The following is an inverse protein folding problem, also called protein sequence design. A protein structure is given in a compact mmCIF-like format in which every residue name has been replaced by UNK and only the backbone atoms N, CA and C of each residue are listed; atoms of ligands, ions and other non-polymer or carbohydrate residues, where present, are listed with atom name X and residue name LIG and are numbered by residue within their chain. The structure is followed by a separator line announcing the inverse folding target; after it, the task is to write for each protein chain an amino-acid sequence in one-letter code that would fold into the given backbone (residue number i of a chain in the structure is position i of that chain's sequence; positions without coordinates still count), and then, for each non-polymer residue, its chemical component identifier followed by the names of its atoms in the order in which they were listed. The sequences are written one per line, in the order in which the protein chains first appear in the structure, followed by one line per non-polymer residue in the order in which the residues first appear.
data_IF_915338204212
#
_entry.id   IF_915338204212
#
_cell.length_a   1.000
_cell.length_b   1.000
_cell.length_c   1.000
_cell.angle_alpha   90.00
_cell.angle_beta   90.00
_cell.angle_gamma   90.00
#
_symmetry.space_group_name_H-M   'P 1'
#
loop_
_entity.id
_entity.type
_entity.pdbx_description
1 polymer ?
#
# COMPACT_ATOMS: atom_id res chain seq x y z
N UNK A 1 16.63 17.40 -0.40
CA UNK A 1 16.16 15.91 -0.49
C UNK A 1 15.15 15.64 -1.25
N UNK A 2 13.98 15.61 -2.47
CA UNK A 2 12.66 15.59 -2.28
C UNK A 2 12.17 14.52 -1.80
N UNK A 3 11.24 14.83 -1.00
CA UNK A 3 10.43 13.57 -0.19
C UNK A 3 9.88 12.46 -1.89
N UNK A 4 9.65 11.40 -1.34
CA UNK A 4 9.21 10.85 -2.03
C UNK A 4 8.02 10.63 -0.91
N UNK A 5 6.68 10.48 -0.80
CA UNK A 5 5.67 9.62 0.18
C UNK A 5 5.29 8.39 -0.07
N UNK A 6 5.39 7.72 0.77
CA UNK A 6 4.88 6.48 0.76
C UNK A 6 3.51 5.96 0.63
N UNK A 7 3.38 4.90 -0.52
CA UNK A 7 1.78 4.37 -0.48
C UNK A 7 0.37 5.09 -0.63
N UNK A 8 0.67 5.95 -1.42
CA UNK A 8 -0.42 6.32 -2.13
C UNK A 8 -1.44 5.90 -3.31
N UNK A 9 -0.38 5.45 -4.24
CA UNK A 9 -0.44 4.89 -5.85
C UNK A 9 -2.10 4.06 -5.75
N UNK A 10 -2.05 3.66 -5.04
CA UNK A 10 -3.61 2.13 -4.88
C UNK A 10 -5.12 2.96 -4.72
N UNK A 11 -4.62 3.50 -3.32
CA UNK A 11 -5.91 4.59 -3.21
C UNK A 11 -6.43 6.08 -4.77
N UNK A 12 -4.95 6.37 -5.07
CA UNK A 12 -4.77 7.12 -6.14
C UNK A 12 -5.34 6.78 -7.54
N UNK A 13 -5.00 5.21 -7.88
CA UNK A 13 -5.47 4.60 -8.89
C UNK A 13 -7.37 4.63 -8.72
N UNK A 14 -7.66 4.30 -7.63
CA UNK A 14 -9.22 4.16 -7.44
C UNK A 14 -9.83 5.46 -7.53
N UNK A 15 -9.03 6.96 -7.38
CA UNK A 15 -9.38 8.32 -7.76
C UNK A 15 -9.05 8.46 -9.15
N UNK A 16 -7.94 8.07 -9.74
CA UNK A 16 -7.91 7.63 -11.06
C UNK A 16 -9.01 7.34 -11.83
N UNK A 17 -9.25 6.12 -11.84
CA UNK A 17 -10.64 5.59 -12.05
C UNK A 17 -11.73 6.14 -12.21
N UNK A 18 -11.72 6.65 -10.73
CA UNK A 18 -13.26 8.01 -10.48
C UNK A 18 -13.34 8.74 -11.52
N UNK A 19 -11.89 9.69 -11.48
CA UNK A 19 -11.31 10.86 -12.47
C UNK A 19 -11.88 10.11 -14.41
N UNK A 20 -11.12 8.69 -14.58
CA UNK A 20 -11.23 8.65 -15.66
C UNK A 20 -12.78 7.97 -16.31
N UNK A 21 -13.41 7.22 -14.82
CA UNK A 21 -14.56 7.16 -15.15
C UNK A 21 -15.77 8.40 -15.11
N UNK A 22 -14.99 9.37 -14.36
CA UNK A 22 -16.28 10.79 -14.64
C UNK A 22 -16.08 11.40 -15.79
N UNK A 23 -14.33 11.89 -16.31
CA UNK A 23 -14.28 11.83 -17.83
C UNK A 23 -14.81 10.87 -18.68
N UNK A 24 -15.04 9.74 -18.26
CA UNK A 24 -15.73 8.66 -19.40
C UNK A 24 -17.16 8.65 -19.52
N UNK A 25 -17.62 9.58 -17.91
CA UNK A 25 -19.06 9.60 -17.76
C UNK A 25 -19.56 10.94 -18.27
N UNK A 26 -18.70 11.85 -18.88
CA UNK A 26 -19.25 12.82 -19.65
C UNK A 26 -19.73 12.62 -20.74
N UNK A 27 -20.90 13.04 -21.48
CA UNK A 27 -21.63 12.66 -22.98
C UNK A 27 -20.41 12.98 -24.10
N UNK A 28 -19.21 13.29 -23.60
CA UNK A 28 -18.52 13.56 -24.68
C UNK A 28 -17.23 12.39 -24.60
N UNK A 29 -17.46 11.33 -23.73
CA UNK A 29 -16.30 10.56 -23.44
C UNK A 29 -17.42 8.94 -23.49
N UNK A 30 -18.65 9.28 -22.90
CA UNK A 30 -20.01 8.25 -23.01
C UNK A 30 -19.93 6.73 -23.92
N UNK A 31 -19.40 6.65 -24.83
CA UNK A 31 -19.74 6.10 -26.25
C UNK A 31 -19.24 5.52 -26.25
N UNK A 32 -19.03 4.22 -25.88
CA UNK A 32 -18.33 2.54 -25.78
C UNK A 32 -17.05 2.65 -26.22
N UNK A 33 -15.92 1.35 -26.18
CA UNK A 33 -14.66 1.54 -25.87
C UNK A 33 -14.49 1.49 -27.34
N UNK A 34 -15.26 1.17 -28.62
CA UNK A 34 -15.27 0.49 -29.76
C UNK A 34 -15.55 2.13 -30.50
N UNK A 35 -16.42 2.92 -30.13
CA UNK A 35 -16.72 4.53 -30.16
C UNK A 35 -15.61 5.80 -29.85
N UNK A 36 -14.78 5.14 -28.78
CA UNK A 36 -13.91 5.77 -28.10
C UNK A 36 -12.80 5.61 -29.58
N UNK A 37 -12.76 4.32 -30.38
CA UNK A 37 -11.46 4.22 -31.55
C UNK A 37 -12.32 5.15 -32.62
N UNK A 38 -13.55 5.09 -32.62
CA UNK A 38 -13.86 5.99 -33.76
C UNK A 38 -13.88 7.25 -33.46
N UNK A 39 -14.33 7.85 -32.26
CA UNK A 39 -14.08 9.28 -31.81
C UNK A 39 -12.61 9.65 -31.68
N UNK A 40 -11.94 8.99 -31.37
CA UNK A 40 -10.73 9.10 -31.60
C UNK A 40 -10.14 9.31 -33.31
N UNK A 41 -10.62 8.46 -34.26
CA UNK A 41 -10.90 8.83 -35.83
C UNK A 41 -11.54 10.19 -35.78
N UNK A 42 -12.51 10.44 -35.08
CA UNK A 42 -13.50 11.15 -35.74
C UNK A 42 -12.77 12.58 -35.13
N UNK A 43 -11.70 12.42 -33.90
CA UNK A 43 -11.17 14.07 -33.06
C UNK A 43 -9.74 14.35 -33.97
N UNK A 44 -9.36 13.21 -35.18
CA UNK A 44 -7.90 13.51 -35.74
C UNK A 44 -7.90 14.82 -36.25
N UNK A 45 -9.05 15.75 -37.02
CA UNK A 45 -9.02 16.54 -37.44
C UNK A 45 -8.94 17.83 -36.21
N UNK A 46 -8.75 17.45 -35.02
CA UNK A 46 -8.38 18.63 -33.89
C UNK A 46 -6.83 18.27 -33.74
N UNK A 47 -6.41 17.39 -33.48
CA UNK A 47 -5.10 17.22 -33.74
C UNK A 47 -4.59 17.79 -35.08
N UNK A 48 -4.69 17.54 -36.47
CA UNK A 48 -4.64 18.16 -37.63
C UNK A 48 -4.81 19.36 -37.83
N UNK A 49 -5.73 19.90 -36.96
CA UNK A 49 -6.30 21.56 -37.49
C UNK A 49 -5.15 22.16 -36.20
N UNK A 50 -4.84 21.57 -35.42
CA UNK A 50 -3.90 22.05 -34.25
C UNK A 50 -2.59 22.31 -35.16
N UNK A 51 -1.55 21.37 -35.41
CA UNK A 51 -0.62 21.17 -36.02
C UNK A 51 -0.58 21.98 -37.23
N UNK A 52 -1.75 22.06 -37.94
CA UNK A 52 -1.22 22.96 -39.26
C UNK A 52 -1.60 24.47 -38.65
N UNK A 53 -2.34 24.80 -37.48
CA UNK A 53 -2.01 25.96 -37.00
C UNK A 53 -0.95 26.50 -36.59
N UNK A 54 -0.26 25.31 -36.03
CA UNK A 54 1.45 25.64 -35.29
C UNK A 54 2.12 26.04 -36.67
N UNK A 55 1.43 25.04 -37.35
CA UNK A 55 2.98 25.09 -39.01
C UNK A 55 2.49 26.31 -39.45
N UNK A 56 1.36 26.84 -39.88
CA UNK A 56 1.52 28.27 -40.64
C UNK A 56 1.74 29.35 -40.08
N UNK A 57 2.26 29.72 -38.76
CA UNK A 57 2.42 30.72 -37.57
C UNK A 57 1.47 31.89 -37.94
N UNK A 58 0.37 31.28 -38.44
CA UNK A 58 -0.53 32.51 -39.01
C UNK A 58 -1.94 32.99 -37.77
N UNK A 59 -1.97 32.44 -36.65
CA UNK A 59 -2.57 32.87 -36.06
C UNK A 59 -1.03 32.35 -34.62
N UNK A 60 -0.89 33.43 -33.96
CA UNK A 60 -0.39 33.27 -32.65
C UNK A 60 -0.65 32.27 -31.23
N UNK A 61 -0.25 31.97 -31.03
CA UNK A 61 -1.00 30.84 -30.09
C UNK A 61 -1.63 31.49 -29.23
N UNK A 62 -2.39 32.40 -29.35
CA UNK A 62 -2.82 33.78 -28.31
C UNK A 62 -4.09 33.43 -28.29
N UNK A 63 -4.61 33.16 -29.23
CA UNK A 63 -6.51 33.18 -29.58
C UNK A 63 -7.22 31.80 -29.71
N UNK A 64 -8.12 32.07 -28.30
CA UNK A 64 -8.93 31.24 -28.37
C UNK A 64 -8.97 29.81 -28.02
N UNK A 65 -9.84 28.88 -28.44
CA UNK A 65 -10.00 27.34 -27.80
C UNK A 65 -8.53 26.42 -27.74
N UNK A 66 -7.51 27.01 -28.76
CA UNK A 66 -6.69 26.00 -29.01
C UNK A 66 -5.22 26.54 -27.73
N UNK A 67 -5.92 27.75 -26.83
CA UNK A 67 -5.09 28.84 -25.63
C UNK A 67 -5.78 27.36 -24.58
N UNK A 68 -6.81 27.04 -24.48
CA UNK A 68 -7.19 25.67 -23.14
C UNK A 68 -6.55 24.57 -23.66
N UNK A 69 -6.07 23.78 -24.62
CA UNK A 69 -5.11 22.76 -25.04
C UNK A 69 -3.92 22.98 -24.76
N UNK A 70 -3.06 24.02 -25.45
CA UNK A 70 -1.36 24.34 -25.09
C UNK A 70 -0.48 22.55 -25.86
N UNK A 71 0.59 23.01 -25.93
CA UNK A 71 1.21 22.27 -26.90
C UNK A 71 1.49 20.76 -25.66
N UNK A 72 1.28 20.67 -24.11
CA UNK A 72 1.17 19.77 -23.17
C UNK A 72 -0.21 18.91 -23.36
N UNK A 73 -1.15 19.23 -23.46
CA UNK A 73 -2.30 18.94 -23.79
C UNK A 73 -2.27 17.41 -25.03
N UNK A 74 -2.15 18.26 -26.14
CA UNK A 74 -2.03 17.84 -27.20
C UNK A 74 -0.64 16.54 -27.53
N UNK A 75 0.11 16.51 -26.58
CA UNK A 75 1.16 15.94 -26.11
C UNK A 75 0.70 14.76 -25.60
N UNK A 76 -0.09 14.73 -24.83
CA UNK A 76 -0.99 13.85 -23.83
C UNK A 76 -2.21 13.21 -24.36
N UNK A 77 -2.45 13.80 -25.51
CA UNK A 77 -3.63 13.23 -26.60
C UNK A 77 -3.15 12.59 -27.73
N UNK A 78 -1.74 12.77 -28.32
CA UNK A 78 -1.34 11.98 -29.49
C UNK A 78 -0.62 10.66 -28.44
N UNK A 79 -0.25 11.04 -27.06
CA UNK A 79 0.06 9.73 -26.95
C UNK A 79 -0.67 8.79 -26.19
N UNK A 80 -2.14 9.25 -25.83
CA UNK A 80 -3.60 8.61 -25.54
C UNK A 80 -4.06 7.77 -27.01
N UNK A 81 -3.73 8.75 -28.22
CA UNK A 81 -4.33 7.68 -29.34
C UNK A 81 -3.45 7.16 -30.23
N UNK A 82 -2.41 6.70 -29.65
CA UNK A 82 -0.99 5.91 -30.42
C UNK A 82 -0.62 6.56 -31.51
N UNK A 83 -0.40 8.52 -31.69
CA UNK A 83 -0.25 8.83 -32.77
C UNK A 83 1.14 9.00 -32.78
N UNK A 84 1.81 8.34 -33.39
CA UNK A 84 3.28 8.70 -33.44
C UNK A 84 3.91 9.80 -34.15
N UNK A 85 3.64 9.82 -35.49
CA UNK A 85 3.64 10.53 -36.59
C UNK A 85 3.52 12.33 -35.82
N UNK A 86 2.48 12.71 -35.21
CA UNK A 86 2.01 13.61 -34.63
C UNK A 86 3.18 13.96 -33.39
N UNK A 87 3.30 13.13 -32.72
CA UNK A 87 4.12 12.77 -31.83
C UNK A 87 5.56 13.39 -31.99
N UNK A 88 6.21 13.08 -33.09
CA UNK A 88 7.39 13.16 -33.36
C UNK A 88 7.52 14.58 -33.87
N UNK A 89 6.25 15.37 -34.92
CA UNK A 89 6.46 16.45 -35.05
C UNK A 89 6.31 17.76 -33.49
N UNK A 90 5.31 17.56 -33.28
CA UNK A 90 5.37 18.16 -31.95
C UNK A 90 6.71 17.94 -30.83
N UNK A 91 7.59 16.93 -30.92
CA UNK A 91 8.45 16.69 -30.31
C UNK A 91 9.68 17.57 -31.14
N UNK A 92 9.62 17.09 -32.13
CA UNK A 92 10.57 17.86 -33.00
C UNK A 92 10.57 20.00 -33.42
N UNK A 93 8.93 20.66 -33.29
CA UNK A 93 8.83 21.98 -33.09
C UNK A 93 8.99 22.44 -31.80
N UNK A 94 8.86 21.90 -30.69
CA UNK A 94 8.56 22.19 -29.10
C UNK A 94 10.12 22.02 -28.75
N UNK A 95 10.51 21.53 -29.09
CA UNK A 95 12.16 20.58 -28.36
C UNK A 95 11.57 20.05 -26.74
N UNK A 96 11.77 18.92 -26.73
CA UNK A 96 11.36 18.43 -25.32
C UNK A 96 13.13 17.58 -24.72
N UNK A 97 14.62 18.28 -25.38
CA UNK A 97 15.52 17.49 -25.24
C UNK A 97 16.12 18.20 -23.65
N UNK A 98 17.04 17.31 -23.52
CA UNK A 98 17.64 17.41 -21.49
C UNK A 98 18.63 17.71 -21.81
N UNK A 99 19.37 18.78 -21.73
CA UNK A 99 20.67 19.06 -21.18
C UNK A 99 20.87 18.44 -19.42
N UNK A 100 21.66 17.59 -19.00
CA UNK A 100 21.81 17.65 -17.84
C UNK A 100 22.02 18.76 -16.59
N UNK A 101 21.64 18.88 -15.56
CA UNK A 101 22.12 19.66 -14.42
C UNK A 101 20.81 20.74 -14.13
N UNK A 102 20.14 20.82 -12.71
CA UNK A 102 19.63 21.90 -12.00
C UNK A 102 17.78 21.95 -12.57
N UNK A 103 17.37 21.56 -11.04
CA UNK A 103 16.16 22.13 -10.56
C UNK A 103 14.99 23.36 -11.11
N UNK A 104 13.86 22.49 -10.85
CA UNK A 104 12.92 23.82 -10.61
C UNK A 104 11.89 24.01 -11.80
N UNK A 105 11.18 23.07 -12.28
CA UNK A 105 9.91 23.56 -13.16
C UNK A 105 10.54 23.15 -14.86
N UNK A 106 10.29 21.83 -15.40
CA UNK A 106 11.10 21.80 -16.86
C UNK A 106 9.59 21.34 -17.23
N UNK A 107 9.31 21.23 -18.72
CA UNK A 107 8.72 20.08 -19.87
C UNK A 107 8.84 19.04 -19.61
N UNK A 108 9.03 18.46 -18.46
CA UNK A 108 9.35 16.97 -18.12
C UNK A 108 7.84 16.26 -17.94
N UNK A 109 7.24 16.43 -17.20
CA UNK A 109 5.75 16.21 -16.71
C UNK A 109 4.95 16.47 -17.54
N UNK A 110 4.60 17.22 -18.87
CA UNK A 110 3.93 16.55 -19.66
C UNK A 110 4.16 15.37 -20.83
N UNK A 111 5.54 15.13 -21.00
CA UNK A 111 6.14 13.98 -21.26
C UNK A 111 6.08 12.38 -20.40
N UNK A 112 6.15 12.68 -19.58
CA UNK A 112 6.39 11.54 -18.39
C UNK A 112 4.49 11.09 -18.38
N UNK A 113 3.91 12.31 -18.11
CA UNK A 113 2.43 12.10 -18.40
C UNK A 113 2.13 11.58 -19.44
N UNK A 114 2.83 12.12 -20.42
CA UNK A 114 2.11 11.42 -22.02
C UNK A 114 2.66 9.73 -22.36
N UNK A 115 3.86 9.74 -21.97
CA UNK A 115 4.64 8.23 -21.43
C UNK A 115 3.50 7.35 -20.96
N UNK A 116 2.73 7.83 -19.46
CA UNK A 116 2.17 6.57 -18.69
C UNK A 116 0.77 6.76 -19.62
N UNK A 117 0.24 7.71 -20.11
CA UNK A 117 -0.82 7.90 -21.17
C UNK A 117 -0.66 6.51 -22.04
N UNK A 118 0.61 6.54 -23.00
CA UNK A 118 0.49 6.24 -23.97
C UNK A 118 0.83 4.33 -23.30
N UNK A 119 1.64 4.55 -22.06
CA UNK A 119 1.68 2.85 -21.44
C UNK A 119 0.12 2.21 -21.17
N UNK A 120 -0.80 3.25 -20.71
CA UNK A 120 -2.18 2.52 -20.40
C UNK A 120 -2.84 1.98 -21.41
N UNK A 121 -2.75 3.24 -22.60
CA UNK A 121 -3.22 2.48 -23.56
C UNK A 121 -2.21 1.23 -24.31
N UNK A 122 -1.64 0.93 -23.70
CA UNK A 122 -1.01 0.30 -24.61
C UNK A 122 -0.44 0.29 -25.91
N UNK A 123 0.15 1.78 -26.29
CA UNK A 123 0.66 2.16 -27.27
C UNK A 123 2.34 2.72 -27.38
N UNK A 124 2.92 1.35 -27.11
CA UNK A 124 4.13 1.18 -26.76
C UNK A 124 4.97 1.99 -27.71
N UNK A 125 4.75 1.92 -29.40
CA UNK A 125 5.21 2.27 -30.47
C UNK A 125 6.07 4.14 -29.60
N UNK A 126 4.63 4.76 -29.36
CA UNK A 126 4.64 6.03 -29.10
C UNK A 126 5.68 6.48 -27.29
N UNK A 127 5.13 5.16 -26.65
CA UNK A 127 6.00 5.00 -25.34
C UNK A 127 7.33 4.82 -25.61
N UNK A 128 7.71 4.09 -26.62
CA UNK A 128 9.35 3.83 -26.83
C UNK A 128 9.83 5.30 -27.69
N UNK A 129 9.19 5.85 -28.52
CA UNK A 129 9.40 7.27 -28.65
C UNK A 129 9.75 8.06 -27.81
N UNK A 130 8.54 8.33 -26.55
CA UNK A 130 9.15 8.99 -25.57
C UNK A 130 10.09 8.85 -24.95
N UNK A 131 10.22 7.20 -24.31
CA UNK A 131 11.19 6.97 -23.59
C UNK A 131 12.75 7.65 -24.36
N UNK A 132 12.73 7.19 -25.64
CA UNK A 132 14.12 7.56 -26.09
C UNK A 132 14.54 9.13 -26.48
N UNK A 133 13.16 10.04 -26.68
CA UNK A 133 13.35 11.21 -27.05
C UNK A 133 13.43 12.19 -25.96
N UNK A 134 12.71 11.62 -24.86
CA UNK A 134 12.77 12.87 -23.43
C UNK A 134 12.73 11.93 -22.21
N UNK A 135 13.53 10.86 -22.36
CA UNK A 135 14.03 10.10 -20.81
C UNK A 135 12.95 9.35 -20.12
N UNK A 136 11.77 9.59 -20.66
CA UNK A 136 9.99 9.42 -19.71
C UNK A 136 10.03 8.36 -18.95
N UNK A 137 10.70 7.78 -17.94
CA UNK A 137 10.26 6.64 -17.59
C UNK A 137 9.17 6.24 -16.72
N UNK A 138 9.07 5.24 -16.17
CA UNK A 138 7.81 4.02 -16.15
C UNK A 138 7.61 4.57 -14.18
N UNK A 139 8.84 4.84 -13.63
CA UNK A 139 8.58 5.38 -12.28
C UNK A 139 8.32 7.09 -11.77
N UNK A 140 8.40 8.17 -13.09
CA UNK A 140 8.73 9.05 -12.77
C UNK A 140 7.07 9.39 -11.94
N UNK A 141 6.91 9.96 -10.84
CA UNK A 141 5.93 10.85 -10.28
C UNK A 141 5.64 11.90 -10.79
N UNK A 142 4.71 12.39 -11.42
CA UNK A 142 4.07 13.17 -11.84
C UNK A 142 3.80 14.19 -10.46
N UNK A 143 3.32 15.07 -10.62
CA UNK A 143 2.67 16.39 -9.01
C UNK A 143 1.02 16.71 -9.75
N UNK A 144 0.42 15.68 -10.88
CA UNK A 144 -0.73 15.59 -11.44
C UNK A 144 -1.47 14.30 -11.04
N UNK A 145 -1.03 13.80 -10.18
CA UNK A 145 -1.71 12.78 -9.35
C UNK A 145 -2.04 11.09 -10.40
N UNK A 146 -1.43 11.10 -10.98
CA UNK A 146 -1.73 10.43 -12.13
C UNK A 146 -0.84 9.03 -11.94
N UNK A 147 -1.50 8.21 -11.33
CA UNK A 147 -1.12 7.01 -10.76
C UNK A 147 0.48 6.67 -11.62
N UNK A 148 1.17 5.33 -10.86
CA UNK A 148 2.14 4.94 -11.71
C UNK A 148 1.60 4.12 -13.00
N UNK A 149 2.71 4.14 -14.27
CA UNK A 149 2.27 3.39 -15.23
C UNK A 149 1.79 1.99 -14.81
N UNK A 150 2.84 1.14 -13.69
CA UNK A 150 2.95 0.13 -13.41
C UNK A 150 1.67 -0.43 -12.25
N UNK A 151 1.10 0.98 -11.89
CA UNK A 151 -0.05 0.66 -10.86
C UNK A 151 -0.68 0.61 -11.79
N UNK A 152 -1.35 1.16 -12.52
CA UNK A 152 -2.83 1.15 -13.55
C UNK A 152 -2.20 -0.55 -14.13
N UNK A 153 -1.24 -1.04 -14.78
CA UNK A 153 -0.88 -1.96 -15.59
C UNK A 153 -1.57 -3.13 -14.56
N UNK A 154 -0.85 -2.95 -13.58
CA UNK A 154 -1.06 -4.30 -12.34
C UNK A 154 -2.53 -4.71 -12.36
N UNK A 155 -3.50 -2.89 -12.04
CA UNK A 155 -4.62 -3.39 -11.84
C UNK A 155 -5.44 -3.79 -12.86
N UNK A 156 -5.20 -3.50 -13.76
CA UNK A 156 -5.79 -3.85 -15.32
C UNK A 156 -5.34 -5.22 -15.04
N UNK A 157 -4.58 -5.66 -14.34
CA UNK A 157 -3.62 -7.38 -14.90
C UNK A 157 -3.23 -7.52 -15.77
N UNK A 158 -2.84 -6.66 -16.92
CA UNK A 158 -2.41 -6.42 -18.01
C UNK A 158 -0.79 -7.01 -17.58
N UNK A 159 -0.32 -8.04 -18.19
CA UNK A 159 1.07 -8.45 -18.00
C UNK A 159 1.76 -8.39 -18.99
N UNK A 160 1.60 -7.92 -20.28
CA UNK A 160 1.90 -7.55 -21.20
C UNK A 160 2.45 -6.08 -21.05
N UNK A 161 1.76 -5.05 -20.70
CA UNK A 161 2.03 -3.73 -20.33
C UNK A 161 3.44 -3.96 -18.92
N UNK A 162 3.23 -4.73 -17.78
CA UNK A 162 4.00 -5.01 -16.75
C UNK A 162 5.03 -5.10 -17.15
N UNK A 163 5.48 -6.24 -18.06
CA UNK A 163 7.00 -6.68 -18.53
C UNK A 163 7.70 -5.37 -19.35
N UNK A 164 6.02 -4.73 -20.27
CA UNK A 164 6.71 -3.34 -21.27
C UNK A 164 8.01 -2.26 -20.20
N UNK A 165 6.76 -2.18 -19.00
CA UNK A 165 7.32 -1.38 -17.98
C UNK A 165 8.57 -1.16 -17.22
N UNK A 166 8.43 -2.67 -17.16
CA UNK A 166 9.95 -3.46 -16.17
C UNK A 166 11.03 -3.70 -17.26
N UNK A 167 10.80 -3.75 -18.56
CA UNK A 167 11.89 -3.37 -19.78
C UNK A 167 12.54 -1.91 -19.57
N UNK A 168 11.51 -1.25 -19.49
CA UNK A 168 12.04 0.13 -19.59
C UNK A 168 12.64 0.78 -18.14
N UNK A 169 13.00 -0.34 -17.23
CA UNK A 169 13.35 0.04 -16.23
C UNK A 169 13.05 0.49 -14.86
N UNK A 170 11.68 0.11 -15.10
CA UNK A 170 10.67 -0.08 -13.36
C UNK A 170 11.14 -1.14 -12.54
N UNK A 171 10.83 -0.67 -11.55
CA UNK A 171 11.04 -1.27 -10.55
C UNK A 171 10.36 -2.92 -9.72
N UNK A 172 10.63 -3.66 -10.10
CA UNK A 172 10.04 -5.10 -10.07
C UNK A 172 9.76 -5.13 -8.79
N UNK A 173 10.49 -4.85 -7.53
CA UNK A 173 10.12 -5.02 -6.01
C UNK A 173 9.18 -3.96 -5.40
N UNK A 174 9.11 -2.53 -6.61
CA UNK A 174 8.08 -1.62 -6.30
C UNK A 174 6.87 -2.64 -7.15
N UNK A 175 6.59 -3.24 -8.00
CA UNK A 175 5.40 -3.39 -8.82
C UNK A 175 4.75 -4.99 -7.77
N UNK A 176 6.10 -5.33 -7.48
CA UNK A 176 5.45 -6.75 -6.39
C UNK A 176 4.76 -6.11 -4.78
N UNK A 177 5.65 -5.27 -4.40
CA UNK A 177 4.60 -4.69 -3.81
C UNK A 177 3.24 -4.24 -3.92
N UNK A 178 3.15 -3.22 -4.99
CA UNK A 178 1.96 -3.01 -5.51
C UNK A 178 0.39 -4.03 -5.67
N UNK A 179 1.11 -4.82 -6.22
CA UNK A 179 0.42 -6.35 -6.71
C UNK A 179 -0.02 -6.88 -5.64
N UNK A 180 0.73 -6.78 -4.47
CA UNK A 180 -0.03 -7.58 -3.42
C UNK A 180 -0.83 -6.29 -2.08
N UNK A 181 -0.78 -5.07 -2.38
CA UNK A 181 -1.13 -4.29 -1.87
C UNK A 181 -3.33 -4.18 -2.64
N UNK A 182 -3.00 -4.47 -3.28
CA UNK A 182 -4.49 -5.09 -4.09
C UNK A 182 -5.96 -5.48 -3.22
N UNK A 183 -6.95 -5.71 -3.42
CA UNK A 183 -7.90 -5.98 -2.56
C UNK A 183 -8.09 -7.29 -3.25
N UNK A 184 -8.01 -7.43 -4.41
CA UNK A 184 -7.84 -8.86 -5.24
C UNK A 184 -6.90 -8.95 -5.70
N UNK A 185 -5.45 -9.14 -5.40
CA UNK A 185 -4.29 -9.77 -5.83
C UNK A 185 -3.98 -10.90 -6.43
N UNK A 186 -3.82 -10.50 -7.21
CA UNK A 186 -3.62 -12.05 -8.25
C UNK A 186 -2.06 -12.60 -8.16
N UNK A 187 -2.76 -13.94 -7.54
CA UNK A 187 -1.14 -14.74 -7.73
C UNK A 187 -0.32 -15.10 -8.76
N UNK A 188 -1.00 -15.36 -9.87
CA UNK A 188 -0.49 -15.41 -11.14
C UNK A 188 0.45 -13.97 -11.43
N UNK A 189 0.11 -13.13 -11.04
CA UNK A 189 0.71 -11.74 -11.26
C UNK A 189 1.76 -11.65 -10.27
N UNK A 190 1.89 -11.91 -9.20
CA UNK A 190 3.21 -12.19 -7.70
C UNK A 190 4.31 -13.31 -8.27
N UNK A 191 3.59 -14.46 -9.06
CA UNK A 191 4.44 -15.64 -9.29
C UNK A 191 5.55 -14.76 -10.75
N UNK A 192 4.92 -14.32 -11.64
CA UNK A 192 4.82 -13.94 -12.55
C UNK A 192 5.87 -12.38 -12.24
N UNK A 193 5.94 -12.06 -11.36
CA UNK A 193 7.11 -10.86 -11.08
C UNK A 193 8.21 -11.16 -10.39
N UNK A 194 7.90 -12.50 -9.63
CA UNK A 194 8.76 -13.11 -8.61
C UNK A 194 9.66 -13.81 -9.50
N UNK A 195 9.41 -14.91 -10.24
CA UNK A 195 9.42 -16.32 -11.20
C UNK A 195 10.39 -15.44 -12.20
N UNK A 196 9.60 -14.36 -13.15
CA UNK A 196 10.01 -14.26 -14.17
C UNK A 196 10.58 -12.67 -14.72
N UNK A 197 10.62 -11.96 -13.24
CA UNK A 197 10.85 -10.77 -13.31
C UNK A 197 11.96 -10.45 -12.45
N UNK A 198 12.64 -11.51 -11.46
CA UNK A 198 13.24 -11.72 -10.48
C UNK A 198 12.89 -10.85 -9.05
N UNK A 199 11.89 -10.22 -9.32
CA UNK A 199 11.61 -9.06 -7.98
C UNK A 199 12.21 -9.71 -6.65
N UNK A 200 12.82 -8.73 -6.30
CA UNK A 200 13.23 -9.24 -4.54
C UNK A 200 12.11 -9.04 -3.81
N UNK A 201 12.17 -10.07 -3.04
CA UNK A 201 11.02 -10.73 -2.21
C UNK A 201 11.00 -10.03 -1.15
N UNK A 202 12.53 -9.18 -0.62
CA UNK A 202 12.51 -8.45 0.72
C UNK A 202 12.94 -7.04 0.16
N UNK A 203 12.55 -6.48 -0.80
CA UNK A 203 12.66 -5.12 -1.30
C UNK A 203 11.92 -4.68 -0.37
N UNK A 204 12.56 -3.51 0.12
CA UNK A 204 11.16 -2.41 1.22
C UNK A 204 11.34 -1.28 0.38
N UNK A 205 10.13 -0.59 0.75
CA UNK A 205 9.79 0.91 0.69
C UNK A 205 10.51 1.79 2.28
N UNK A 206 10.29 2.87 2.15
CA UNK A 206 10.78 3.66 3.54
C UNK A 206 9.51 3.48 3.61
N UNK A 207 9.30 3.47 5.20
CA UNK A 207 8.61 2.70 6.21
C UNK A 207 8.26 1.31 6.47
N UNK A 208 9.56 0.57 6.30
CA UNK A 208 9.23 -0.98 6.52
C UNK A 208 7.84 -1.51 6.00
N UNK A 209 7.73 -1.59 4.42
CA UNK A 209 6.87 -2.05 3.39
C UNK A 209 7.27 -2.94 3.00
N UNK A 210 7.72 -4.66 3.77
CA UNK A 210 8.20 -5.85 2.41
C UNK A 210 7.01 -6.38 1.43
N UNK A 211 7.08 -6.74 0.97
CA UNK A 211 6.38 -7.81 0.23
C UNK A 211 5.40 -8.52 0.89
N UNK A 212 6.14 -9.37 2.09
CA UNK A 212 5.44 -10.48 3.12
C UNK A 212 4.25 -9.55 3.61
N UNK A 213 5.14 -8.17 4.69
CA UNK A 213 4.31 -7.36 5.51
C UNK A 213 2.90 -6.57 5.08
N UNK A 214 3.05 -6.54 3.78
CA UNK A 214 1.98 -5.81 2.79
C UNK A 214 0.83 -7.15 2.28
N UNK A 215 1.50 -8.66 2.16
CA UNK A 215 0.60 -9.31 2.36
C UNK A 215 -0.21 -10.04 3.28
N UNK A 216 0.44 -10.11 4.63
CA UNK A 216 -0.08 -10.00 6.01
C UNK A 216 -1.44 -8.91 5.98
N UNK A 217 -0.88 -7.21 5.98
CA UNK A 217 -1.66 -6.42 6.27
C UNK A 217 -2.42 -6.39 5.55
N UNK A 218 -3.01 -7.41 4.61
CA UNK A 218 -4.27 -6.96 3.24
C UNK A 218 -5.08 -8.48 3.58
N UNK A 219 -4.45 -9.66 4.68
CA UNK A 219 -4.75 -10.96 4.36
C UNK A 219 -4.52 -12.07 3.38
N UNK A 220 -3.65 -11.92 2.42
CA UNK A 220 -3.71 -12.53 1.44
C UNK A 220 -3.08 -13.44 2.07
N UNK A 221 -3.23 -14.63 2.79
CA UNK A 221 -2.28 -15.52 3.57
C UNK A 221 -1.85 -16.43 2.56
N UNK A 222 -2.15 -17.13 1.23
CA UNK A 222 -1.38 -17.63 0.49
C UNK A 222 -0.30 -17.00 -0.45
N UNK A 223 -0.64 -16.02 -0.83
CA UNK A 223 0.67 -14.88 -0.94
C UNK A 223 1.59 -14.71 0.15
N UNK A 224 1.34 -14.34 1.34
CA UNK A 224 2.61 -14.58 2.34
C UNK A 224 3.04 -15.97 2.50
N UNK A 225 2.95 -17.18 2.30
CA UNK A 225 3.05 -18.33 2.54
C UNK A 225 4.05 -18.61 0.91
N UNK A 226 3.27 -18.29 0.19
CA UNK A 226 4.64 -18.53 -1.69
C UNK A 226 5.67 -17.08 -1.28
N UNK A 227 5.43 -15.99 -0.51
CA UNK A 227 6.83 -15.62 -0.52
C UNK A 227 7.94 -15.89 0.61
N UNK A 228 7.10 -16.68 1.58
CA UNK A 228 8.39 -17.48 2.61
C UNK A 228 8.92 -18.53 1.32
N UNK A 229 8.09 -18.87 0.89
CA UNK A 229 8.37 -20.47 0.38
C UNK A 229 9.76 -19.69 -0.74
N UNK A 230 9.58 -18.61 -0.87
CA UNK A 230 10.45 -17.57 -2.03
C UNK A 230 11.91 -16.99 -1.48
N UNK A 231 11.87 -17.17 -0.02
CA UNK A 231 12.83 -16.45 0.92
C UNK A 231 12.52 -15.47 1.64
N UNK A 232 10.88 -14.78 1.65
CA UNK A 232 10.58 -13.38 2.38
C UNK A 232 11.16 -13.89 3.97
N UNK A 233 11.70 -12.36 3.99
CA UNK A 233 12.37 -12.71 5.66
C UNK A 233 10.96 -12.05 6.49
N UNK A 234 10.44 -12.58 7.53
CA UNK A 234 8.74 -11.84 7.98
C UNK A 234 9.91 -11.27 9.50
N UNK A 235 10.65 -11.35 9.56
CA UNK A 235 11.07 -10.35 10.02
C UNK A 235 12.81 -9.92 9.41
N UNK A 236 13.03 -8.66 9.50
CA UNK A 236 14.55 -8.30 9.46
C UNK A 236 14.15 -6.56 9.80
N UNK A 237 16.08 -5.69 9.80
CA UNK A 237 16.23 -4.79 10.02
C UNK A 237 15.23 -3.41 9.56
N UNK A 238 14.44 -3.97 8.25
CA UNK A 238 13.76 -2.59 7.75
C UNK A 238 12.22 -3.50 7.55
N UNK A 239 11.66 -4.50 8.20
CA UNK A 239 10.41 -4.90 9.08
C UNK A 239 10.24 -4.58 10.25
N UNK A 240 11.30 -4.58 11.38
CA UNK A 240 11.43 -4.58 12.77
C UNK A 240 10.26 -5.30 13.73
N UNK A 241 9.42 -6.22 12.90
CA UNK A 241 9.02 -7.36 13.56
C UNK A 241 7.40 -6.72 13.75
N UNK A 242 7.36 -5.94 12.50
CA UNK A 242 5.59 -5.31 12.46
C UNK A 242 4.90 -6.44 11.70
N UNK A 243 5.87 -7.41 11.17
CA UNK A 243 4.67 -8.51 11.07
C UNK A 243 3.83 -9.25 11.63
N UNK A 244 4.70 -9.63 12.95
CA UNK A 244 3.62 -10.58 13.79
C UNK A 244 2.61 -9.46 14.13
N UNK A 245 3.46 -8.29 14.59
CA UNK A 245 2.23 -7.00 15.08
C UNK A 245 0.38 -6.95 14.26
N UNK A 246 1.11 -7.11 12.68
CA UNK A 246 -0.24 -6.30 11.99
C UNK A 246 -0.75 -7.91 12.38
N UNK A 247 -0.23 -9.26 11.85
CA UNK A 247 -0.99 -10.54 11.98
C UNK A 247 -2.02 -10.17 13.16
N UNK A 248 -1.74 -10.13 14.50
CA UNK A 248 -2.50 -9.83 15.64
C UNK A 248 -3.18 -9.12 15.54
N UNK A 249 -3.03 -7.94 15.55
CA UNK A 249 -3.91 -6.86 14.80
C UNK A 249 -5.15 -6.79 13.97
N UNK A 250 -5.11 -7.89 12.99
CA UNK A 250 -5.68 -8.59 12.14
C UNK A 250 -6.99 -9.80 12.54
N UNK A 251 -6.11 -9.97 13.86
CA UNK A 251 -6.91 -11.52 14.50
C UNK A 251 -6.12 -12.35 12.99
N UNK A 252 -5.56 -12.23 12.09
CA UNK A 252 -5.11 -13.50 11.73
C UNK A 252 -3.96 -14.46 11.97
N UNK A 253 -5.13 -15.92 12.85
CA UNK A 253 -4.54 -16.29 13.93
C UNK A 253 -3.58 -17.36 12.70
N UNK A 254 -3.85 -17.86 11.38
CA UNK A 254 -3.32 -18.72 10.70
C UNK A 254 -1.99 -18.01 10.33
N UNK A 255 -1.45 -16.61 10.06
CA UNK A 255 0.04 -16.10 9.75
C UNK A 255 0.17 -15.55 11.31
N UNK A 256 -0.17 -15.66 12.28
CA UNK A 256 0.19 -15.84 13.67
C UNK A 256 1.23 -17.38 13.96
N UNK A 257 0.32 -18.06 13.58
CA UNK A 257 0.70 -19.86 13.69
C UNK A 257 1.91 -19.92 12.56
N UNK A 258 2.12 -19.13 11.57
CA UNK A 258 2.95 -19.70 10.08
C UNK A 258 4.34 -19.15 10.72
N UNK A 259 4.13 -17.46 10.80
CA UNK A 259 5.65 -16.68 11.68
C UNK A 259 5.67 -17.67 13.19
N UNK A 260 5.14 -17.73 13.76
CA UNK A 260 5.80 -19.40 15.10
C UNK A 260 6.20 -20.33 15.08
N UNK A 261 5.76 -21.09 14.10
CA UNK A 261 6.37 -21.84 13.25
C UNK A 261 7.59 -22.04 12.70
N UNK A 262 7.97 -20.21 12.06
CA UNK A 262 9.22 -19.98 11.91
C UNK A 262 10.57 -19.52 12.81
N UNK A 263 9.59 -19.93 14.00
CA UNK A 263 11.03 -19.22 15.26
C UNK A 263 10.59 -18.13 15.58
N UNK A 264 9.54 -17.30 15.45
CA UNK A 264 8.91 -15.64 15.52
C UNK A 264 8.47 -15.92 16.71
N UNK A 265 8.61 -15.29 18.02
CA UNK A 265 7.87 -15.70 18.93
C UNK A 265 7.13 -14.10 19.58
N UNK A 266 5.76 -14.26 19.49
CA UNK A 266 5.04 -12.83 20.02
C UNK A 266 5.75 -12.05 21.10
N UNK A 267 5.76 -10.83 21.24
CA UNK A 267 5.53 -10.87 23.05
C UNK A 267 4.55 -9.96 23.65
N UNK A 268 4.71 -9.52 24.91
CA UNK A 268 3.43 -9.06 25.82
C UNK A 268 3.38 -7.67 25.10
N UNK A 269 3.70 -6.81 23.83
CA UNK A 269 3.05 -5.64 23.10
C UNK A 269 2.05 -6.58 22.34
N UNK A 270 2.27 -7.23 21.78
CA UNK A 270 1.65 -8.50 20.33
C UNK A 270 0.50 -8.42 21.01
N UNK A 271 0.69 -8.91 22.83
CA UNK A 271 -0.77 -9.30 23.72
C UNK A 271 -1.61 -8.25 23.73
N UNK A 272 -0.97 -7.01 23.76
CA UNK A 272 -1.21 -6.08 24.31
C UNK A 272 -2.22 -5.44 23.35
N UNK A 273 -1.63 -5.51 22.47
CA UNK A 273 -2.57 -4.95 20.68
C UNK A 273 -3.27 -6.17 20.14
N UNK A 274 -3.46 -7.25 20.71
CA UNK A 274 -4.49 -8.11 20.19
C UNK A 274 -5.92 -7.85 21.30
N UNK A 275 -5.82 -7.91 22.55
CA UNK A 275 -6.33 -7.20 23.25
C UNK A 275 -7.48 -5.95 22.85
N UNK A 276 -6.35 -5.10 22.61
CA UNK A 276 -7.13 -3.30 22.25
C UNK A 276 -7.92 -3.52 20.89
N UNK A 277 -7.55 -4.25 19.96
CA UNK A 277 -7.87 -4.29 18.89
C UNK A 277 -9.23 -5.51 18.54
N UNK A 278 -9.62 -5.95 20.16
CA UNK A 278 -10.48 -7.42 20.05
C UNK A 278 -10.23 -8.27 18.85
N UNK A 279 -8.99 -8.52 19.01
CA UNK A 279 -8.39 -9.91 18.10
C UNK A 279 -8.17 -11.34 18.96
N UNK A 280 -9.10 -11.34 19.88
CA UNK A 280 -9.02 -12.47 20.98
C UNK A 280 -8.69 -13.66 20.46
N UNK A 281 -9.06 -14.11 19.18
CA UNK A 281 -8.44 -15.30 18.89
C UNK A 281 -6.91 -15.42 18.76
N UNK A 282 -6.54 -14.45 18.13
CA UNK A 282 -4.85 -14.17 18.08
C UNK A 282 -4.27 -14.08 19.51
N UNK A 283 -4.92 -13.64 20.26
CA UNK A 283 -4.67 -13.28 21.77
C UNK A 283 -4.57 -14.85 22.22
N UNK A 284 -5.35 -15.56 22.00
CA UNK A 284 -5.52 -17.02 22.77
C UNK A 284 -4.72 -17.91 22.28
N UNK A 285 -4.15 -17.45 20.99
CA UNK A 285 -2.54 -18.15 20.23
C UNK A 285 -1.41 -17.91 20.93
N UNK A 286 -1.25 -16.48 20.90
CA UNK A 286 -0.48 -15.77 21.82
C UNK A 286 0.23 -15.97 23.01
N UNK A 287 -1.01 -16.40 23.67
CA UNK A 287 -0.96 -16.74 25.36
C UNK A 287 -0.87 -18.43 25.32
N UNK A 288 -1.47 -18.87 24.52
CA UNK A 288 -1.50 -20.57 24.70
C UNK A 288 -0.43 -21.09 24.00
N UNK A 289 0.00 -21.34 23.25
CA UNK A 289 0.70 -21.40 22.25
C UNK A 289 2.59 -20.42 21.73
N UNK A 290 2.32 -19.15 21.96
CA UNK A 290 3.19 -18.13 21.83
C UNK A 290 3.78 -18.45 23.17
N UNK A 291 2.97 -18.51 24.10
CA UNK A 291 4.16 -18.59 25.66
C UNK A 291 3.94 -17.40 26.54
N UNK A 292 2.96 -16.12 26.05
CA UNK A 292 3.19 -14.98 26.46
C UNK A 292 2.56 -14.85 27.80
N UNK A 293 3.39 -14.68 29.10
CA UNK A 293 2.96 -14.36 30.33
C UNK A 293 2.07 -13.76 30.31
N UNK A 294 0.83 -13.65 30.44
CA UNK A 294 -0.70 -12.96 30.65
C UNK A 294 -0.06 -11.80 31.97
N UNK A 295 0.73 -12.11 33.44
CA UNK A 295 1.11 -11.57 33.74
C UNK A 295 2.65 -10.52 33.38
N UNK A 296 2.79 -10.64 32.38
CA UNK A 296 3.85 -9.98 32.23
C UNK A 296 4.35 -8.80 32.68
N UNK A 297 5.04 -7.92 32.16
CA UNK A 297 5.80 -6.31 32.80
C UNK A 297 5.04 -5.37 32.67
N UNK A 298 5.32 -4.35 33.46
CA UNK A 298 4.37 -2.93 33.91
C UNK A 298 2.81 -3.70 34.17
N UNK A 299 3.01 -4.22 35.34
CA UNK A 299 1.55 -4.73 35.63
C UNK A 299 0.77 -5.40 35.22
N UNK A 300 1.00 -6.00 33.93
CA UNK A 300 0.31 -7.30 33.32
C UNK A 300 -0.70 -6.48 32.43
N UNK A 301 -1.27 -7.30 31.64
CA UNK A 301 -2.31 -7.10 30.28
C UNK A 301 -3.50 -6.87 30.96
N UNK A 302 -3.67 -7.78 32.47
CA UNK A 302 -4.56 -6.82 32.76
C UNK A 302 -4.93 -5.56 33.21
N UNK A 303 -3.93 -4.39 33.21
CA UNK A 303 -3.80 -3.12 33.71
C UNK A 303 -4.41 -2.42 32.01
N UNK A 304 -4.15 -2.75 31.51
CA UNK A 304 -4.04 -2.48 30.14
C UNK A 304 -5.92 -3.05 29.68
N UNK A 305 -6.29 -3.69 29.76
CA UNK A 305 -7.44 -4.20 29.96
C UNK A 305 -8.60 -3.50 30.70
N UNK A 306 -8.18 -2.84 31.91
CA UNK A 306 -9.37 -2.46 32.52
C UNK A 306 -9.01 -0.85 31.64
N UNK A 307 -7.79 -0.15 31.44
CA UNK A 307 -7.87 1.40 31.00
C UNK A 307 -8.53 1.34 30.30
N UNK A 308 -8.59 0.26 28.79
CA UNK A 308 -9.24 -0.05 27.86
C UNK A 308 -10.77 -0.11 27.69
N UNK A 309 -11.45 -0.20 29.09
CA UNK A 309 -12.80 -0.24 29.79
C UNK A 309 -13.23 -1.04 28.57
N UNK A 310 -12.59 -2.43 28.41
CA UNK A 310 -13.38 -3.39 27.69
C UNK A 310 -13.48 -4.66 28.32
N UNK A 311 -14.58 -5.12 28.85
CA UNK A 311 -15.28 -6.15 29.59
C UNK A 311 -14.74 -7.36 29.19
N UNK A 312 -14.64 -7.75 27.84
CA UNK A 312 -14.73 -8.70 27.55
C UNK A 312 -12.96 -8.95 27.41
N UNK A 313 -11.97 -8.30 27.67
CA UNK A 313 -10.56 -8.23 27.38
C UNK A 313 -10.26 -8.01 28.92
N UNK A 314 -11.17 -7.85 29.83
CA UNK A 314 -10.62 -7.97 31.04
C UNK A 314 -11.24 -9.76 31.49
N UNK A 315 -12.81 -10.17 30.98
CA UNK A 315 -12.77 -11.43 31.12
C UNK A 315 -12.06 -12.22 30.60
N UNK A 316 -11.55 -11.98 29.33
CA UNK A 316 -10.21 -13.04 28.67
C UNK A 316 -9.06 -13.36 29.59
N UNK A 317 -8.55 -11.62 30.18
CA UNK A 317 -7.38 -11.96 31.14
C UNK A 317 -7.62 -12.83 32.19
N UNK A 318 -8.48 -12.73 32.77
CA UNK A 318 -9.05 -14.47 33.77
C UNK A 318 -9.40 -15.47 33.54
N UNK A 319 -9.69 -15.43 32.65
CA UNK A 319 -9.72 -16.86 31.45
C UNK A 319 -8.86 -17.49 31.35
N UNK A 320 -7.67 -16.32 31.42
CA UNK A 320 -6.16 -16.60 30.79
C UNK A 320 -5.32 -16.99 31.98
N UNK A 321 -5.75 -17.05 33.35
CA UNK A 321 -4.74 -17.07 34.05
C UNK A 321 -4.49 -15.70 35.04
N UNK A 322 -4.76 -14.49 34.67
CA UNK A 322 -4.42 -13.46 35.40
C UNK A 322 -4.41 -13.32 36.57
N UNK A 323 -3.26 -12.45 37.24
CA UNK A 323 -3.63 -12.64 38.67
C UNK A 323 -3.80 -10.95 39.13
N UNK A 324 -5.26 -11.06 40.00
CA UNK A 324 -5.95 -9.99 40.56
C UNK A 324 -4.49 -9.31 41.45
N UNK A 325 -4.57 -10.27 42.35
CA UNK A 325 -3.77 -10.11 43.53
C UNK A 325 -1.91 -9.23 43.22
N UNK A 326 -1.48 -10.14 42.33
CA UNK A 326 0.30 -9.48 42.07
C UNK A 326 -0.18 -8.12 41.50
N UNK A 327 -1.11 -8.05 40.56
CA UNK A 327 -1.49 -6.81 39.86
C UNK A 327 -1.65 -5.58 40.78
N UNK A 328 -2.63 -5.79 41.61
CA UNK A 328 -2.97 -4.97 42.80
C UNK A 328 -1.62 -4.61 43.29
N UNK A 329 -0.75 -5.30 44.30
CA UNK A 329 0.70 -4.90 44.28
C UNK A 329 1.49 -4.62 43.42
N UNK A 330 1.45 -4.51 42.41
CA UNK A 330 1.87 -3.85 41.54
C UNK A 330 1.92 -2.39 41.02
N UNK A 331 0.53 -1.98 41.03
CA UNK A 331 -0.17 -0.77 40.82
C UNK A 331 0.30 -0.24 41.98
N UNK A 332 -0.01 -0.92 43.09
CA UNK A 332 0.34 -0.12 44.25
C UNK A 332 1.61 0.76 44.74
N UNK A 333 2.68 -0.43 43.79
CA UNK A 333 4.16 -0.01 44.14
C UNK A 333 4.54 1.33 43.32
N UNK A 334 3.99 1.09 42.13
CA UNK A 334 3.82 2.14 41.26
C UNK A 334 3.28 4.00 41.46
N UNK A 335 4.39 4.24 42.12
CA UNK A 335 4.54 5.66 42.96
C UNK A 335 4.27 6.73 41.82
N UNK A 336 4.77 6.66 40.67
CA UNK A 336 5.04 7.44 39.52
C UNK A 336 3.04 7.66 38.80
N UNK A 337 2.39 6.61 38.58
CA UNK A 337 1.34 6.44 38.51
C UNK A 337 0.10 7.16 39.77
N UNK A 338 0.14 7.44 40.60
CA UNK A 338 0.08 7.66 42.26
C UNK A 338 -0.11 8.97 41.74
N UNK A 339 0.55 9.46 41.29
CA UNK A 339 1.44 10.93 41.68
C UNK A 339 0.94 11.60 40.33
N UNK A 340 0.97 11.28 38.93
CA UNK A 340 0.49 12.15 37.57
C UNK A 340 -0.91 11.79 37.40
N UNK A 341 -1.88 10.74 37.61
CA UNK A 341 -3.15 10.24 37.54
C UNK A 341 -3.95 9.64 38.88
N UNK A 342 -3.88 10.45 39.78
CA UNK A 342 -4.30 10.08 41.27
C UNK A 342 -5.91 9.11 41.27
N UNK A 343 -6.27 10.01 40.43
CA UNK A 343 -8.19 9.31 40.16
C UNK A 343 -8.26 8.36 39.19
N UNK A 344 -7.47 8.31 38.16
CA UNK A 344 -7.79 6.98 37.65
C UNK A 344 -6.95 6.36 38.12
N UNK A 345 -6.05 6.22 38.60
CA UNK A 345 -5.51 5.17 39.87
C UNK A 345 -6.57 4.69 40.84
N UNK A 346 -6.84 5.61 41.55
CA UNK A 346 -8.14 5.12 42.48
C UNK A 346 -9.17 4.36 41.72
N UNK A 347 -9.41 4.93 40.77
CA UNK A 347 -10.67 3.91 40.26
C UNK A 347 -10.09 2.68 39.86
N UNK A 348 -9.10 2.68 38.98
CA UNK A 348 -8.20 1.37 38.83
C UNK A 348 -8.14 0.28 40.26
N UNK A 349 -7.41 0.83 40.54
CA UNK A 349 -7.79 -0.03 41.95
C UNK A 349 -8.99 -0.20 42.58
N UNK A 350 -10.45 0.35 42.52
CA UNK A 350 -11.34 0.29 42.94
C UNK A 350 -12.25 -0.55 42.09
N UNK A 351 -11.59 -1.09 40.63
CA UNK A 351 -12.41 -1.61 39.73
C UNK A 351 -11.63 -3.26 40.11
N UNK A 352 -10.16 -3.57 40.62
CA UNK A 352 -9.05 -4.09 40.79
C UNK A 352 -9.66 -5.35 41.66
N UNK A 353 -9.78 -4.28 42.94
CA UNK A 353 -10.24 -4.98 44.15
C UNK A 353 -12.14 -5.74 44.03
N UNK A 354 -12.72 -5.46 43.01
CA UNK A 354 -14.33 -5.94 42.34
C UNK A 354 -13.97 -7.27 42.06
N UNK A 355 -12.69 -7.66 41.32
CA UNK A 355 -12.00 -8.43 40.38
C UNK A 355 -11.63 -9.45 41.25
N UNK A 356 -11.48 -9.89 42.30
CA UNK A 356 -11.09 -10.84 43.66
C UNK A 356 -11.83 -11.88 43.87
N UNK A 357 -13.02 -11.41 43.59
CA UNK A 357 -13.91 -12.41 44.20
C UNK A 357 -13.96 -13.37 42.39
N UNK A 358 -13.48 -13.05 41.56
CA UNK A 358 -13.88 -14.00 39.88
C UNK A 358 -12.41 -14.50 39.82
N UNK A 359 -11.43 -14.14 40.03
CA UNK A 359 -10.42 -14.68 39.95
C UNK A 359 -9.90 -15.74 40.69
N UNK A 360 -10.89 -16.59 41.50
CA UNK A 360 -11.35 -17.83 42.38
C UNK A 360 -11.62 -18.47 41.77
N UNK A 361 -12.87 -18.89 41.35
CA UNK A 361 -13.48 -19.33 40.15
C UNK A 361 -13.20 -19.66 39.15
N UNK A 362 -12.16 -19.06 38.35
CA UNK A 362 -11.53 -19.01 37.02
C UNK A 362 -10.23 -20.30 37.44
N UNK A 363 -9.29 -20.67 38.35
CA UNK A 363 -8.50 -21.68 38.20
C UNK A 363 -8.88 -22.81 37.66
N UNK A 364 -7.77 -23.08 36.99
CA UNK A 364 -8.12 -24.30 36.04
C UNK A 364 -8.19 -25.98 36.34
N UNK A 365 -8.97 -26.46 36.17
CA UNK A 365 -8.81 -27.57 37.07
C UNK A 365 -7.13 -28.37 36.54
N UNK A 366 -6.61 -29.16 37.70
CA UNK A 366 -5.40 -29.17 37.31
C UNK A 366 -5.56 -30.34 35.98
N UNK A 367 -4.51 -30.32 35.32
CA UNK A 367 -4.46 -31.42 34.08
C UNK A 367 -3.93 -32.83 34.87
N UNK A 368 -4.70 -33.76 33.98
CA UNK A 368 -4.34 -35.07 34.35
C UNK A 368 -3.39 -35.44 34.51
N UNK A 369 -2.22 -36.05 35.03
CA UNK A 369 -0.79 -36.54 35.46
C UNK A 369 -0.57 -36.98 33.66
N UNK A 370 -0.17 -36.99 33.11
CA UNK A 370 0.45 -37.41 31.83
C UNK A 370 0.75 -39.30 32.29
N UNK A 371 0.60 -39.87 30.93
CA UNK A 371 0.91 -41.04 31.32
C UNK A 371 2.49 -41.39 30.78
#
# INVERSE_FOLDING_TARGET
MPHMKPAKDMKDTLRYKHMVARLSSLPIYKKEASLMQEIAKGRQWRIDAAMEAIDSEKYGWKQGYIRSMGPANLLKQAAMFGRLKTMEQLCKRFGFEVPEEERGFTCHEPAVTAFQLATLHGHFRVADYLYKACNAGPDYQTRDWVPSSIACALDEKDIRKVDYLLKKGGDAGHALRLAISAPDADMNIVRHLVEDRKADVNAAAEGFWTPFLQAVKYGHNEIAKYLLEKGAMPQNDKSKGEAMYTAVDRNNVEMVRVMMGLGIRPDSQDLGRALFSKAYDAATVVVTEGGVDINGKDCGTLVYAIRSLTPDAVKFCLDHGADVQKTIECVKANTEWQRREATAWQEMLAQLETLKPQASAAAPAPKPPQP
#
